data_IF_572078370500
#
_entry.id   IF_572078370500
#
_cell.length_a   1.000
_cell.length_b   1.000
_cell.length_c   1.000
_cell.angle_alpha   90.00
_cell.angle_beta   90.00
_cell.angle_gamma   90.00
#
_symmetry.space_group_name_H-M   'P 1'
#
loop_
_entity.id
_entity.type
_entity.pdbx_description
1 polymer ?
#
# COMPACT_ATOMS: atom_id res chain seq x y z
N UNK A 1 14.61 22.94 -48.47
CA UNK A 1 14.69 22.54 -46.87
C UNK A 1 15.55 24.30 -46.24
N UNK A 2 15.98 25.03 -46.59
CA UNK A 2 16.77 25.81 -45.51
C UNK A 2 16.02 27.06 -45.28
N UNK A 3 14.59 27.57 -46.30
CA UNK A 3 13.72 28.17 -46.03
C UNK A 3 13.02 27.88 -44.85
N UNK A 4 12.69 26.10 -44.49
CA UNK A 4 11.76 25.57 -43.80
C UNK A 4 12.60 25.57 -42.65
N UNK A 5 14.22 25.47 -42.79
CA UNK A 5 15.06 25.64 -41.21
C UNK A 5 15.27 27.22 -40.97
N UNK A 6 14.95 27.62 -41.66
CA UNK A 6 15.07 29.11 -41.17
C UNK A 6 14.11 30.13 -40.82
N UNK A 7 12.71 29.18 -40.98
CA UNK A 7 11.25 29.69 -40.55
C UNK A 7 11.15 28.91 -39.00
N UNK A 8 11.83 28.09 -38.92
CA UNK A 8 11.85 26.95 -37.89
C UNK A 8 12.47 27.59 -36.55
N UNK A 9 14.02 28.01 -37.27
CA UNK A 9 14.75 28.89 -36.14
C UNK A 9 14.20 30.41 -36.03
N UNK A 10 13.31 31.01 -36.99
CA UNK A 10 12.71 32.06 -36.58
C UNK A 10 11.44 32.06 -35.15
N UNK A 11 10.58 31.05 -35.63
CA UNK A 11 9.95 30.53 -34.36
C UNK A 11 10.36 29.98 -32.78
N UNK A 12 12.00 29.36 -33.18
CA UNK A 12 12.26 28.90 -31.82
C UNK A 12 12.23 30.05 -30.27
N UNK A 13 12.66 31.57 -30.90
CA UNK A 13 12.20 32.40 -29.90
C UNK A 13 10.63 32.52 -29.31
N UNK A 14 9.42 31.86 -29.84
CA UNK A 14 8.76 31.76 -30.08
C UNK A 14 8.14 30.39 -28.83
N UNK A 15 9.12 29.76 -28.98
CA UNK A 15 8.50 28.29 -28.36
C UNK A 15 8.75 27.99 -26.60
N UNK A 16 7.62 28.22 -26.06
CA UNK A 16 7.80 27.81 -24.76
C UNK A 16 8.59 26.63 -24.32
N UNK A 17 9.55 26.65 -24.36
CA UNK A 17 10.98 25.60 -23.40
C UNK A 17 10.62 26.36 -22.25
N UNK A 18 9.83 24.94 -21.15
CA UNK A 18 9.79 25.27 -19.04
C UNK A 18 9.65 24.04 -18.98
N UNK A 19 10.13 24.50 -17.54
CA UNK A 19 9.80 23.06 -16.90
C UNK A 19 8.22 23.07 -16.90
N UNK A 20 7.29 22.25 -16.63
CA UNK A 20 5.57 22.03 -16.52
C UNK A 20 5.24 22.98 -15.72
N UNK A 21 6.19 22.84 -14.39
CA UNK A 21 5.61 24.37 -13.56
C UNK A 21 5.61 25.52 -13.93
N UNK A 22 6.75 26.14 -14.76
CA UNK A 22 6.56 27.25 -15.15
C UNK A 22 5.61 27.56 -16.35
N UNK A 23 5.46 26.29 -17.10
CA UNK A 23 4.40 26.43 -18.12
C UNK A 23 2.84 26.45 -17.53
N UNK A 24 2.25 25.62 -16.40
CA UNK A 24 1.31 26.24 -15.54
C UNK A 24 0.91 27.87 -14.89
N UNK A 25 2.12 27.89 -14.06
CA UNK A 25 2.66 29.18 -13.99
C UNK A 25 1.89 30.57 -14.98
N UNK A 26 2.49 29.84 -16.06
CA UNK A 26 2.41 31.20 -17.67
C UNK A 26 0.78 31.26 -17.83
N UNK A 27 0.45 29.92 -17.98
CA UNK A 27 -1.35 29.93 -17.98
C UNK A 27 -2.25 30.41 -17.30
N UNK A 28 -1.63 29.86 -15.78
CA UNK A 28 -2.48 30.93 -14.75
C UNK A 28 -2.19 32.66 -14.63
N UNK A 29 -0.90 32.87 -15.34
CA UNK A 29 -1.15 34.26 -15.28
C UNK A 29 -1.41 35.03 -16.74
N UNK A 30 -1.77 34.36 -17.49
CA UNK A 30 -2.68 34.92 -18.86
C UNK A 30 -4.12 34.52 -18.39
N UNK A 31 -4.68 33.81 -17.83
CA UNK A 31 -6.02 33.18 -17.54
C UNK A 31 -6.30 33.89 -16.27
N UNK A 32 -6.03 34.17 -15.11
CA UNK A 32 -6.05 34.62 -14.06
C UNK A 32 -7.80 35.02 -13.73
N UNK A 33 -7.84 35.51 -14.56
CA UNK A 33 -9.51 36.49 -14.82
C UNK A 33 -10.61 35.28 -14.84
N UNK A 34 -9.84 34.02 -15.64
CA UNK A 34 -11.18 33.11 -15.77
C UNK A 34 -11.72 32.27 -14.65
N UNK A 35 -10.20 32.40 -13.42
CA UNK A 35 -10.73 31.57 -12.76
C UNK A 35 -10.79 32.22 -11.01
N UNK A 36 -11.38 33.87 -11.38
CA UNK A 36 -11.52 35.27 -10.51
C UNK A 36 -10.11 35.22 -9.25
N UNK A 37 -9.14 34.83 -10.17
CA UNK A 37 -7.91 34.95 -8.86
C UNK A 37 -6.95 36.19 -9.07
N UNK A 38 -6.78 36.69 -7.99
CA UNK A 38 -6.08 37.70 -8.04
C UNK A 38 -4.58 37.94 -8.65
N UNK A 39 -4.35 39.11 -9.63
CA UNK A 39 -3.38 38.98 -10.41
C UNK A 39 -1.52 39.34 -9.48
N UNK A 40 -2.07 39.51 -8.25
CA UNK A 40 -0.58 39.62 -7.62
C UNK A 40 -0.61 38.19 -6.50
N UNK A 41 -1.82 37.07 -6.96
CA UNK A 41 -1.60 35.50 -6.46
C UNK A 41 0.19 35.24 -6.65
N UNK A 42 0.59 34.69 -5.54
CA UNK A 42 2.12 34.22 -5.51
C UNK A 42 1.87 33.06 -4.87
N UNK A 43 2.94 32.28 -5.90
CA UNK A 43 3.07 30.45 -5.24
C UNK A 43 3.87 30.81 -4.04
N UNK A 44 3.05 29.75 -3.36
CA UNK A 44 3.74 29.49 -1.68
C UNK A 44 4.97 28.67 -1.98
N UNK A 45 6.29 29.21 -1.79
CA UNK A 45 7.15 28.57 -2.48
C UNK A 45 8.10 27.75 -1.08
N UNK A 46 7.66 28.49 -0.14
CA UNK A 46 7.95 27.84 1.21
C UNK A 46 7.19 26.59 1.49
N UNK A 47 7.76 24.90 1.59
CA UNK A 47 6.74 24.22 1.95
C UNK A 47 6.42 24.48 3.87
N UNK A 48 7.24 24.98 4.20
CA UNK A 48 6.92 24.97 5.81
C UNK A 48 5.71 25.96 6.12
N UNK A 49 5.83 27.15 5.28
CA UNK A 49 4.66 27.93 5.23
C UNK A 49 2.99 26.98 5.33
N UNK A 50 3.58 26.81 4.07
CA UNK A 50 2.37 26.19 3.41
C UNK A 50 1.47 24.69 4.16
N UNK A 51 2.74 24.17 5.13
CA UNK A 51 2.12 23.46 6.10
C UNK A 51 2.00 24.11 7.15
N UNK A 52 2.54 24.95 7.84
CA UNK A 52 2.01 25.71 8.63
C UNK A 52 0.59 26.47 8.66
N UNK A 53 0.01 27.30 7.76
CA UNK A 53 -1.35 27.56 7.15
C UNK A 53 -2.31 26.32 7.05
N UNK A 54 -1.62 25.12 6.61
CA UNK A 54 -2.86 24.07 6.58
C UNK A 54 -2.93 23.84 8.11
N UNK A 55 -2.08 23.81 9.03
CA UNK A 55 -2.32 23.59 10.70
C UNK A 55 -3.05 24.22 10.95
N UNK A 56 -2.88 25.53 10.97
CA UNK A 56 -4.23 26.80 11.54
C UNK A 56 -5.21 26.18 10.76
N UNK A 57 -5.21 26.47 9.73
CA UNK A 57 -6.88 25.89 9.52
C UNK A 57 -7.76 24.85 9.65
N UNK A 58 -7.06 24.05 9.57
CA UNK A 58 -7.44 22.48 10.40
C UNK A 58 -7.62 22.93 11.99
N UNK A 59 -6.85 23.27 12.37
CA UNK A 59 -7.04 23.68 13.77
C UNK A 59 -8.83 24.39 14.28
N UNK A 60 -8.76 25.10 13.43
CA UNK A 60 -10.03 26.36 13.09
C UNK A 60 -11.34 25.17 12.65
N UNK A 61 -10.92 24.35 11.82
CA UNK A 61 -12.05 23.56 11.57
C UNK A 61 -12.54 22.66 12.24
N UNK A 62 -11.87 22.19 13.38
CA UNK A 62 -11.60 20.86 14.24
C UNK A 62 -12.64 21.66 15.36
N UNK A 63 -12.04 23.12 15.83
CA UNK A 63 -12.33 23.46 16.99
C UNK A 63 -13.73 23.89 16.32
N UNK A 64 -14.66 24.37 15.30
CA UNK A 64 -16.09 24.51 14.83
C UNK A 64 -16.81 23.05 15.16
N UNK A 65 -15.47 21.95 14.35
CA UNK A 65 -16.68 20.74 14.69
C UNK A 65 -16.98 20.27 15.48
N UNK A 66 -16.23 20.33 17.15
CA UNK A 66 -16.25 20.24 18.31
C UNK A 66 -17.33 21.23 18.88
N UNK A 67 -17.51 22.53 18.43
CA UNK A 67 -18.64 22.97 19.18
C UNK A 67 -20.00 22.58 18.12
N UNK A 68 -20.08 22.49 17.08
CA UNK A 68 -21.41 21.77 16.33
C UNK A 68 -21.42 20.58 16.87
N UNK A 69 -20.57 19.88 17.66
CA UNK A 69 -20.82 18.66 17.96
C UNK A 69 -21.36 17.46 17.63
N UNK A 70 -21.41 17.44 16.04
CA UNK A 70 -21.80 16.41 15.00
C UNK A 70 -21.55 14.88 15.87
N UNK A 71 -22.26 13.66 16.09
CA UNK A 71 -22.28 12.85 16.79
C UNK A 71 -21.29 11.78 15.86
N UNK A 72 -21.11 11.47 14.41
CA UNK A 72 -20.27 10.82 13.81
C UNK A 72 -19.06 11.18 13.56
N UNK A 73 -18.86 12.53 13.49
CA UNK A 73 -17.61 13.53 14.36
C UNK A 73 -16.94 13.23 15.60
N UNK A 74 -17.83 13.24 16.63
CA UNK A 74 -17.38 13.04 18.13
C UNK A 74 -16.77 11.10 18.07
N UNK A 75 -17.73 10.36 17.40
CA UNK A 75 -17.69 9.12 17.75
C UNK A 75 -16.32 9.11 16.92
N UNK A 76 -15.82 9.85 15.37
CA UNK A 76 -14.84 9.76 14.48
C UNK A 76 -13.86 9.97 15.74
N UNK A 77 -13.36 11.36 16.04
CA UNK A 77 -12.83 11.69 17.15
C UNK A 77 -12.21 10.71 18.25
N UNK A 78 -13.01 10.16 18.90
CA UNK A 78 -12.66 9.18 19.97
C UNK A 78 -12.36 7.84 19.53
N UNK A 79 -12.36 7.54 18.41
CA UNK A 79 -11.62 6.67 17.74
C UNK A 79 -10.11 7.24 17.42
N UNK A 80 -9.83 7.88 17.08
CA UNK A 80 -8.46 8.61 16.67
C UNK A 80 -7.69 9.72 18.22
N UNK A 81 -8.68 9.46 19.48
CA UNK A 81 -8.31 9.90 20.53
C UNK A 81 -7.02 9.21 21.29
N UNK A 82 -5.79 9.14 20.94
CA UNK A 82 -4.31 8.76 21.76
C UNK A 82 -4.28 9.88 23.06
N UNK A 83 -3.60 9.26 23.60
CA UNK A 83 -2.81 9.64 25.19
C UNK A 83 -2.49 10.99 24.85
N UNK A 84 -2.15 11.87 23.74
CA UNK A 84 -1.53 13.26 23.36
C UNK A 84 -2.81 14.08 22.40
N UNK A 85 -3.51 14.15 22.73
CA UNK A 85 -4.45 14.99 21.22
C UNK A 85 -4.69 14.08 20.06
N UNK A 86 -5.59 15.14 19.73
CA UNK A 86 -6.15 15.23 18.49
C UNK A 86 -4.90 15.11 17.13
N UNK A 87 -3.40 14.88 17.49
CA UNK A 87 -2.77 14.37 16.59
C UNK A 87 -2.55 13.46 15.22
N UNK A 88 -3.14 12.48 15.54
CA UNK A 88 -3.01 11.34 14.89
C UNK A 88 -4.69 11.36 13.62
N UNK A 89 -5.78 11.95 14.27
CA UNK A 89 -6.91 12.57 13.55
C UNK A 89 -6.20 13.79 12.40
N UNK A 90 -5.35 14.41 13.05
CA UNK A 90 -5.12 15.99 12.69
C UNK A 90 -4.13 15.50 10.83
N UNK A 91 -3.35 14.39 11.54
CA UNK A 91 -2.32 13.78 10.33
C UNK A 91 -3.34 13.30 9.65
N UNK A 92 -4.08 12.02 9.39
CA UNK A 92 -4.95 11.77 9.22
C UNK A 92 -5.73 12.41 7.88
N UNK A 93 -6.41 13.81 8.28
CA UNK A 93 -6.68 14.52 7.89
C UNK A 93 -6.11 14.88 6.69
N UNK A 94 -4.70 15.71 6.86
CA UNK A 94 -3.92 16.55 6.34
C UNK A 94 -3.40 15.44 4.99
N UNK A 95 -3.01 14.11 5.74
CA UNK A 95 -2.89 13.46 4.75
C UNK A 95 -3.68 13.06 3.36
N UNK A 96 -5.36 13.35 3.78
CA UNK A 96 -5.98 12.54 2.71
C UNK A 96 -6.11 13.98 2.16
N UNK A 97 -5.97 15.37 2.41
CA UNK A 97 -6.20 16.20 1.83
C UNK A 97 -5.44 16.64 0.95
N UNK A 98 -3.72 16.46 1.70
CA UNK A 98 -2.22 16.08 0.51
C UNK A 98 -2.55 15.12 -0.35
N UNK A 99 -3.14 14.26 -0.55
CA UNK A 99 -3.79 13.15 -1.75
C UNK A 99 -4.70 13.25 -2.28
N UNK A 100 -6.06 14.22 -2.26
CA UNK A 100 -7.15 14.67 -3.04
C UNK A 100 -6.72 15.54 -4.07
N UNK A 101 -5.54 16.56 -3.11
CA UNK A 101 -4.44 17.98 -4.05
C UNK A 101 -4.39 17.31 -5.43
N UNK A 102 -3.81 15.79 -5.27
CA UNK A 102 -3.30 14.91 -6.65
C UNK A 102 -4.42 14.36 -7.60
N UNK A 103 -5.50 14.39 -7.25
CA UNK A 103 -6.94 13.68 -8.34
C UNK A 103 -6.82 15.51 -9.03
N UNK A 104 -7.34 14.96 -10.40
CA UNK A 104 -8.29 16.01 -11.35
C UNK A 104 -9.27 16.89 -10.32
N UNK A 105 -9.96 16.36 -10.14
CA UNK A 105 -11.09 16.77 -9.16
C UNK A 105 -11.15 16.33 -7.84
N UNK A 106 -10.12 17.25 -6.76
CA UNK A 106 -10.26 16.57 -5.41
C UNK A 106 -11.62 16.90 -4.98
N UNK A 107 -12.42 17.93 -4.78
CA UNK A 107 -13.55 17.69 -4.34
C UNK A 107 -14.94 16.90 -4.23
N UNK A 108 -14.39 16.54 -5.92
CA UNK A 108 -15.55 14.98 -6.24
C UNK A 108 -14.82 13.87 -5.49
N UNK A 109 -13.90 13.85 -6.00
CA UNK A 109 -12.75 12.57 -5.56
C UNK A 109 -13.41 12.46 -3.62
N UNK A 110 -13.24 13.41 -2.59
CA UNK A 110 -13.31 13.41 -1.63
C UNK A 110 -15.24 12.71 -1.47
N UNK A 111 -16.26 13.87 -1.97
CA UNK A 111 -17.72 13.36 -2.28
C UNK A 111 -18.06 11.88 -2.24
N UNK A 112 -16.79 11.07 -3.00
CA UNK A 112 -17.29 9.70 -3.39
C UNK A 112 -16.50 9.02 -2.36
N UNK A 113 -15.44 9.63 -1.19
CA UNK A 113 -14.18 8.39 -1.24
C UNK A 113 -15.23 7.55 0.36
N UNK A 114 -16.20 8.38 0.54
CA UNK A 114 -16.98 6.84 1.68
C UNK A 114 -17.64 6.00 0.93
N UNK A 115 -18.20 6.31 -0.73
CA UNK A 115 -19.35 5.22 -1.11
C UNK A 115 -18.65 3.66 -1.22
N UNK A 116 -17.25 3.30 -0.92
CA UNK A 116 -16.55 1.71 -1.17
C UNK A 116 -17.09 0.90 0.11
N UNK A 117 -17.46 1.99 1.38
CA UNK A 117 -17.50 1.86 2.69
C UNK A 117 -19.25 1.56 2.84
N UNK A 118 -19.95 1.87 1.89
CA UNK A 118 -21.20 1.87 2.35
C UNK A 118 -21.80 0.74 1.73
N UNK A 119 -21.94 -0.13 2.30
CA UNK A 119 -22.18 -1.63 2.24
C UNK A 119 -23.95 -2.04 2.54
N UNK A 120 -24.52 -1.93 1.61
CA UNK A 120 -26.09 -2.36 1.77
C UNK A 120 -26.18 -3.82 2.86
N UNK A 121 -27.45 -3.92 3.54
CA UNK A 121 -27.35 -5.40 3.92
C UNK A 121 -28.23 -6.19 2.65
N UNK A 122 -27.29 -7.69 3.43
CA UNK A 122 -27.31 -8.34 2.62
C UNK A 122 -26.09 -8.85 1.19
N UNK A 123 -25.57 -8.61 0.86
CA UNK A 123 -24.75 -9.05 0.05
C UNK A 123 -23.60 -9.61 0.44
N UNK A 124 -22.67 -10.53 -0.38
CA UNK A 124 -21.93 -10.73 0.02
C UNK A 124 -19.95 -9.94 -0.10
N UNK A 125 -19.69 -10.55 0.15
CA UNK A 125 -18.15 -9.79 -0.05
C UNK A 125 -17.93 -9.95 -1.61
N UNK A 126 -17.78 -11.04 -2.41
CA UNK A 126 -17.82 -11.23 -3.62
C UNK A 126 -18.75 -10.44 -4.57
N UNK A 127 -19.28 -9.91 -4.14
CA UNK A 127 -20.56 -8.95 -4.68
C UNK A 127 -20.26 -7.46 -4.26
N UNK A 128 -18.93 -7.31 -3.99
CA UNK A 128 -18.70 -5.67 -3.95
C UNK A 128 -17.15 -5.33 -4.81
N UNK A 129 -17.41 -4.34 -5.83
CA UNK A 129 -16.10 -4.18 -6.50
C UNK A 129 -14.91 -4.36 -5.87
N UNK A 130 -14.11 -3.77 -4.90
CA UNK A 130 -13.24 -3.51 -4.40
C UNK A 130 -12.65 -4.96 -4.19
N UNK A 131 -13.29 -5.42 -3.51
CA UNK A 131 -13.10 -7.07 -3.01
C UNK A 131 -12.46 -7.90 -4.36
N UNK A 132 -12.44 -7.81 -5.26
CA UNK A 132 -12.06 -8.12 -6.36
C UNK A 132 -10.37 -7.57 -6.47
N UNK A 133 -10.40 -6.58 -6.26
CA UNK A 133 -9.11 -5.80 -6.70
C UNK A 133 -8.01 -6.64 -5.47
N UNK A 134 -8.74 -6.76 -3.99
CA UNK A 134 -8.42 -6.97 -3.08
C UNK A 134 -7.48 -8.70 -3.26
N UNK A 135 -8.88 -9.40 -3.89
CA UNK A 135 -7.85 -10.40 -3.68
C UNK A 135 -6.89 -10.69 -5.01
N UNK A 136 -6.86 -10.00 -5.84
CA UNK A 136 -6.00 -9.64 -6.85
C UNK A 136 -4.78 -9.30 -6.10
N UNK A 137 -4.84 -8.40 -5.44
CA UNK A 137 -3.49 -7.87 -4.41
C UNK A 137 -2.74 -8.94 -3.80
N UNK A 138 -4.13 -9.95 -3.36
CA UNK A 138 -3.45 -11.15 -2.24
C UNK A 138 -2.63 -12.61 -3.26
N UNK A 139 -3.48 -12.46 -4.85
CA UNK A 139 -2.44 -13.15 -5.58
C UNK A 139 -0.84 -12.52 -5.79
N UNK A 140 -1.50 -11.33 -6.41
CA UNK A 140 -0.05 -10.50 -7.25
C UNK A 140 1.35 -10.65 -5.58
N UNK A 141 0.64 -10.55 -4.48
CA UNK A 141 1.58 -10.79 -3.48
C UNK A 141 2.30 -12.28 -3.39
N UNK A 142 1.46 -13.21 -3.26
CA UNK A 142 1.67 -14.51 -3.35
C UNK A 142 2.90 -15.10 -4.42
N UNK A 143 2.25 -14.35 -5.46
CA UNK A 143 3.62 -14.21 -6.70
C UNK A 143 4.87 -13.96 -6.81
N UNK A 144 4.83 -12.43 -5.91
CA UNK A 144 6.41 -12.21 -5.30
C UNK A 144 6.75 -13.53 -4.30
N UNK A 145 6.23 -13.41 -3.30
CA UNK A 145 6.18 -14.62 -2.35
C UNK A 145 7.10 -15.67 -2.67
N UNK A 146 6.07 -16.57 -3.84
CA UNK A 146 6.83 -17.63 -4.63
C UNK A 146 8.23 -17.63 -5.27
N UNK A 147 8.35 -15.74 -5.85
CA UNK A 147 9.31 -15.98 -6.60
C UNK A 147 10.80 -15.97 -5.58
N UNK A 148 10.67 -15.36 -4.36
CA UNK A 148 11.43 -16.07 -3.52
C UNK A 148 12.10 -17.24 -3.40
N UNK A 149 10.78 -18.11 -3.46
CA UNK A 149 10.74 -19.43 -3.16
C UNK A 149 11.46 -20.08 -3.96
N UNK A 150 11.26 -19.60 -5.24
CA UNK A 150 11.81 -20.30 -6.71
C UNK A 150 13.52 -20.08 -6.90
N UNK A 151 13.99 -18.78 -6.39
CA UNK A 151 15.11 -18.43 -6.04
C UNK A 151 16.11 -19.34 -5.36
N UNK A 152 15.50 -19.65 -4.04
CA UNK A 152 15.87 -20.56 -3.52
C UNK A 152 15.90 -22.20 -3.63
N UNK A 153 15.06 -22.63 -4.14
CA UNK A 153 14.94 -23.66 -4.82
C UNK A 153 16.17 -24.22 -5.97
N UNK A 154 16.57 -22.76 -7.16
CA UNK A 154 17.44 -22.81 -7.96
C UNK A 154 18.75 -23.42 -7.59
N UNK A 155 19.21 -22.59 -5.98
CA UNK A 155 20.48 -22.49 -5.42
C UNK A 155 20.29 -24.18 -4.41
N UNK A 156 19.81 -24.78 -4.03
CA UNK A 156 19.39 -26.08 -3.63
C UNK A 156 19.62 -27.10 -4.52
N UNK A 157 19.22 -26.76 -6.03
CA UNK A 157 19.32 -27.65 -7.01
C UNK A 157 20.79 -28.01 -7.39
N UNK A 158 21.67 -26.57 -6.98
CA UNK A 158 22.88 -26.92 -7.13
C UNK A 158 23.50 -27.45 -6.21
N UNK A 159 23.20 -27.84 -5.07
CA UNK A 159 23.34 -28.00 -3.63
C UNK A 159 22.85 -29.18 -3.07
N UNK A 160 23.92 -30.46 -3.03
CA UNK A 160 23.12 -31.39 -2.62
C UNK A 160 22.94 -31.23 -0.68
N UNK A 161 23.50 -30.88 -0.13
CA UNK A 161 23.64 -30.56 2.02
C UNK A 161 22.32 -28.92 1.73
N UNK A 162 22.35 -28.13 0.84
CA UNK A 162 20.96 -27.22 0.80
C UNK A 162 19.73 -28.05 0.22
N UNK A 163 19.41 -29.06 -0.52
CA UNK A 163 18.29 -29.77 -0.59
C UNK A 163 18.20 -30.47 0.50
N UNK A 164 19.44 -31.45 1.21
CA UNK A 164 18.80 -32.07 1.95
C UNK A 164 18.37 -31.81 3.53
N UNK A 165 18.79 -30.60 3.73
CA UNK A 165 18.87 -29.69 4.80
C UNK A 165 16.96 -28.46 4.70
N UNK A 166 17.07 -28.19 3.70
CA UNK A 166 15.74 -26.96 3.43
C UNK A 166 14.74 -27.42 2.72
N UNK A 167 15.14 -28.73 1.67
CA UNK A 167 13.58 -29.24 0.72
C UNK A 167 11.93 -29.53 1.48
N UNK A 168 12.26 -30.04 1.99
CA UNK A 168 10.72 -30.53 2.53
C UNK A 168 10.49 -29.66 3.51
N UNK A 169 10.84 -28.45 4.47
CA UNK A 169 10.45 -27.06 5.07
C UNK A 169 9.86 -26.13 3.88
N UNK A 170 11.49 -25.74 2.30
CA UNK A 170 10.64 -24.78 1.80
C UNK A 170 9.46 -24.94 0.80
N UNK A 171 9.46 -26.95 0.87
CA UNK A 171 8.41 -27.18 -0.13
C UNK A 171 7.30 -27.15 0.25
N UNK A 172 7.05 -27.21 1.77
CA UNK A 172 5.78 -27.39 2.92
C UNK A 172 5.57 -25.78 2.75
N UNK A 173 5.82 -24.52 2.79
CA UNK A 173 6.10 -23.19 2.91
C UNK A 173 5.75 -22.91 1.39
N UNK A 174 6.13 -23.16 0.61
CA UNK A 174 5.75 -22.82 -1.25
C UNK A 174 4.33 -23.72 -1.71
N UNK A 175 4.39 -24.90 -1.16
CA UNK A 175 3.07 -25.00 -1.31
C UNK A 175 1.48 -24.43 -0.59
N UNK A 176 1.99 -24.19 0.65
CA UNK A 176 1.31 -22.84 0.86
C UNK A 176 0.89 -22.08 0.59
N UNK A 177 2.02 -20.97 0.40
CA UNK A 177 1.78 -20.18 -0.63
C UNK A 177 1.30 -19.54 -1.99
N UNK A 178 1.79 -20.88 -2.76
CA UNK A 178 0.85 -21.41 -3.76
C UNK A 178 -0.44 -21.09 -3.89
N UNK A 179 -0.96 -22.23 -2.81
CA UNK A 179 -2.65 -22.09 -2.75
C UNK A 179 -3.05 -21.05 -2.49
N UNK A 180 -2.59 -19.76 -2.04
CA UNK A 180 -2.94 -18.30 -2.46
C UNK A 180 -3.29 -17.83 -3.49
N UNK A 181 -2.50 -18.43 -4.69
CA UNK A 181 -2.88 -17.90 -5.70
C UNK A 181 -3.74 -18.60 -6.90
N UNK A 182 -4.81 -19.83 -6.23
CA UNK A 182 -5.74 -20.55 -6.60
C UNK A 182 -7.02 -20.06 -5.64
N UNK A 183 -6.84 -18.79 -5.05
CA UNK A 183 -7.33 -18.50 -4.49
C UNK A 183 -9.11 -17.67 -5.44
N UNK A 184 -10.27 -18.15 -5.61
CA UNK A 184 -10.57 -17.38 -6.64
C UNK A 184 -11.98 -16.64 -5.72
N UNK A 185 -12.41 -17.03 -4.49
CA UNK A 185 -13.54 -16.22 -3.74
C UNK A 185 -13.03 -15.82 -2.68
N UNK A 186 -13.68 -14.91 -1.58
CA UNK A 186 -13.78 -14.40 -0.35
C UNK A 186 -13.75 -15.57 0.88
N UNK A 187 -14.70 -16.73 0.54
CA UNK A 187 -14.35 -17.88 1.29
C UNK A 187 -13.24 -18.95 1.17
N UNK A 188 -12.91 -19.07 -0.10
CA UNK A 188 -11.73 -19.86 -0.70
C UNK A 188 -10.65 -19.38 0.37
N UNK A 189 -10.41 -17.54 0.94
CA UNK A 189 -9.75 -17.34 1.47
C UNK A 189 -9.34 -17.52 2.95
N UNK A 190 -11.04 -17.83 3.71
CA UNK A 190 -11.67 -17.36 4.51
C UNK A 190 -11.00 -19.47 5.03
N UNK A 191 -11.29 -19.92 3.98
CA UNK A 191 -11.55 -21.53 4.19
C UNK A 191 -9.89 -22.10 4.49
N UNK A 192 -8.69 -21.15 4.17
CA UNK A 192 -7.23 -21.64 4.13
C UNK A 192 -7.04 -21.77 5.63
N UNK A 193 -6.39 -22.48 5.92
CA UNK A 193 -5.91 -23.09 7.40
C UNK A 193 -4.25 -21.93 7.85
N UNK A 194 -4.94 -21.25 8.73
CA UNK A 194 -3.79 -20.33 9.54
C UNK A 194 -2.16 -20.97 9.14
N UNK A 195 -1.25 -20.13 8.89
CA UNK A 195 -0.31 -20.86 8.25
C UNK A 195 1.00 -19.87 9.29
N UNK A 196 1.74 -20.42 9.83
CA UNK A 196 2.73 -19.97 10.89
C UNK A 196 4.45 -20.43 10.35
N UNK A 197 5.26 -19.42 9.86
CA UNK A 197 6.38 -20.09 9.43
C UNK A 197 7.42 -20.71 10.70
N UNK A 198 7.52 -21.54 10.59
CA UNK A 198 8.60 -22.35 11.72
C UNK A 198 10.05 -21.72 11.47
N UNK A 199 10.60 -22.12 12.91
CA UNK A 199 12.13 -21.73 12.81
C UNK A 199 12.50 -22.48 11.71
N UNK A 200 13.43 -22.05 10.96
CA UNK A 200 14.63 -22.40 10.04
C UNK A 200 15.47 -23.67 10.73
N UNK A 201 14.99 -25.02 11.12
CA UNK A 201 15.70 -25.90 11.91
C UNK A 201 16.50 -26.62 10.90
N UNK A 202 17.73 -27.05 11.09
CA UNK A 202 18.50 -28.16 10.28
C UNK A 202 17.65 -29.30 11.31
N UNK A 203 17.42 -29.97 9.79
CA UNK A 203 17.34 -31.72 10.16
C UNK A 203 18.19 -32.16 10.85
N UNK A 204 18.49 -32.40 12.37
CA UNK A 204 19.37 -33.09 13.25
C UNK A 204 19.09 -34.18 13.82
N UNK A 205 17.75 -34.59 13.47
CA UNK A 205 17.88 -35.44 14.50
C UNK A 205 17.74 -37.15 13.75
N UNK A 206 17.99 -37.08 12.51
CA UNK A 206 17.96 -37.71 11.16
C UNK A 206 19.00 -38.08 10.18
N UNK A 207 19.85 -37.02 10.45
CA UNK A 207 21.11 -36.93 9.51
C UNK A 207 21.97 -37.79 10.13
N UNK A 208 22.92 -38.71 9.24
CA UNK A 208 23.96 -39.37 9.93
C UNK A 208 25.03 -38.61 9.88
N UNK A 209 26.26 -39.07 10.37
CA UNK A 209 27.58 -38.18 10.75
C UNK A 209 28.39 -37.41 10.17
N UNK A 210 28.35 -38.26 8.56
CA UNK A 210 29.37 -37.36 7.51
C UNK A 210 28.29 -35.92 7.13
N UNK A 211 26.90 -36.46 7.14
CA UNK A 211 25.83 -35.27 6.62
C UNK A 211 26.22 -33.79 7.70
N UNK A 212 26.40 -34.36 8.87
CA UNK A 212 26.52 -32.83 10.10
C UNK A 212 27.51 -32.38 9.61
N UNK A 213 28.60 -32.73 9.25
CA UNK A 213 29.41 -31.80 8.94
C UNK A 213 29.43 -30.97 7.40
N UNK A 214 28.72 -31.77 6.47
CA UNK A 214 28.75 -31.47 5.27
C UNK A 214 27.78 -29.85 5.42
N UNK A 215 26.20 -29.94 6.03
CA UNK A 215 25.60 -29.28 6.64
C UNK A 215 26.09 -27.94 7.58
N UNK A 216 27.30 -28.16 8.56
CA UNK A 216 27.72 -27.23 9.48
C UNK A 216 28.65 -26.55 8.00
N UNK A 217 29.11 -27.48 7.45
CA UNK A 217 30.06 -26.32 6.26
C UNK A 217 29.71 -25.92 5.01
N UNK A 218 28.01 -26.21 4.71
CA UNK A 218 27.11 -25.32 3.77
C UNK A 218 26.67 -23.95 4.57
N UNK A 219 25.74 -24.37 6.10
CA UNK A 219 25.40 -23.49 6.48
C UNK A 219 26.17 -22.12 6.88
N UNK A 220 28.04 -22.38 6.83
CA UNK A 220 28.88 -21.08 6.50
C UNK A 220 29.21 -20.54 5.32
N UNK A 221 28.42 -20.96 3.80
CA UNK A 221 28.13 -20.74 2.25
C UNK A 221 27.65 -19.11 2.40
N UNK A 222 28.04 -18.61 1.79
CA UNK A 222 27.16 -17.10 1.05
C UNK A 222 25.98 -17.74 0.57
N UNK A 223 25.39 -18.96 0.20
CA UNK A 223 24.16 -19.64 -0.63
C UNK A 223 23.23 -20.24 0.78
N UNK A 224 23.73 -20.29 1.52
CA UNK A 224 23.15 -20.58 2.69
C UNK A 224 22.44 -19.58 3.48
N UNK A 225 23.22 -18.05 3.66
CA UNK A 225 22.96 -17.14 3.96
C UNK A 225 21.79 -16.14 3.02
N UNK A 226 22.05 -16.45 1.49
CA UNK A 226 21.01 -16.16 0.49
C UNK A 226 19.61 -16.99 0.95
N UNK A 227 19.66 -18.37 0.96
CA UNK A 227 18.45 -19.29 1.41
C UNK A 227 17.11 -18.45 2.74
N UNK A 228 18.16 -18.17 3.61
CA UNK A 228 17.49 -17.54 4.75
C UNK A 228 16.69 -16.38 4.70
N UNK A 229 18.10 -15.40 4.05
CA UNK A 229 17.16 -13.71 3.24
C UNK A 229 16.52 -14.14 2.55
N UNK A 230 16.04 -14.84 1.66
CA UNK A 230 15.04 -14.97 0.50
C UNK A 230 13.69 -15.64 1.37
N UNK A 231 14.07 -16.63 2.34
CA UNK A 231 12.81 -17.17 3.16
C UNK A 231 12.35 -16.21 4.26
N UNK A 232 13.35 -14.76 4.66
CA UNK A 232 12.69 -13.90 5.43
C UNK A 232 11.89 -13.34 5.28
N UNK A 233 12.16 -12.29 3.83
CA UNK A 233 11.88 -11.69 3.06
C UNK A 233 10.62 -12.32 2.54
N UNK A 234 10.34 -13.51 2.21
CA UNK A 234 8.85 -14.17 1.84
C UNK A 234 7.88 -14.42 3.44
N UNK A 235 8.87 -14.79 4.43
CA UNK A 235 7.62 -13.97 5.84
C UNK A 235 7.17 -13.26 5.81
N UNK A 236 8.35 -12.18 5.88
CA UNK A 236 7.86 -10.72 6.48
C UNK A 236 6.90 -10.31 5.30
N UNK A 237 6.63 -10.60 4.27
CA UNK A 237 5.63 -9.80 3.17
C UNK A 237 4.56 -10.53 3.66
N UNK A 238 4.45 -11.87 3.88
CA UNK A 238 3.83 -13.07 4.62
C UNK A 238 2.63 -12.63 5.37
N UNK A 239 3.83 -12.00 6.52
CA UNK A 239 2.62 -11.61 7.72
C UNK A 239 2.44 -10.51 7.75
N UNK A 240 3.34 -9.27 6.57
CA UNK A 240 2.61 -8.12 7.05
C UNK A 240 1.49 -7.91 5.94
N UNK A 241 1.10 -8.37 4.85
CA UNK A 241 -0.31 -8.42 3.95
C UNK A 241 -1.33 -9.47 3.81
N UNK A 242 -0.79 -10.68 3.87
CA UNK A 242 -1.79 -12.06 3.79
C UNK A 242 -2.06 -12.25 5.38
N UNK A 243 -1.41 -12.68 6.18
CA UNK A 243 -1.73 -13.01 7.40
C UNK A 243 -2.59 -12.65 7.79
N UNK A 244 -2.82 -11.42 8.20
CA UNK A 244 -3.89 -10.54 8.90
C UNK A 244 -5.31 -10.81 8.28
N UNK A 245 -5.37 -11.10 7.05
CA UNK A 245 -6.73 -11.32 6.52
C UNK A 245 -7.24 -12.51 6.07
N UNK A 246 -5.93 -13.85 6.93
CA UNK A 246 -6.81 -14.76 6.26
C UNK A 246 -7.19 -15.60 7.73
N UNK A 247 -8.49 -16.39 7.76
CA UNK A 247 -9.65 -16.79 8.86
C UNK A 247 -10.80 -15.35 9.18
N UNK A 248 -10.60 -14.12 8.67
CA UNK A 248 -11.61 -13.11 9.09
C UNK A 248 -12.89 -13.20 8.39
N UNK A 249 -13.86 -13.91 9.15
CA UNK A 249 -15.31 -14.10 8.34
C UNK A 249 -16.06 -12.98 7.70
N UNK A 250 -16.47 -13.08 6.32
CA UNK A 250 -17.32 -12.44 5.53
C UNK A 250 -18.09 -11.58 6.39
N UNK A 251 -18.71 -11.50 7.18
CA UNK A 251 -19.36 -10.96 8.62
C UNK A 251 -18.77 -9.69 9.04
N UNK A 252 -17.42 -10.44 9.40
CA UNK A 252 -16.66 -9.53 10.21
C UNK A 252 -15.88 -8.52 9.27
N UNK A 253 -15.58 -8.76 7.89
CA UNK A 253 -15.32 -7.74 7.11
C UNK A 253 -16.34 -7.05 7.34
N UNK A 254 -17.48 -6.79 6.47
CA UNK A 254 -18.66 -6.27 6.26
C UNK A 254 -18.85 -5.82 6.97
N UNK A 255 -18.99 -5.80 8.55
CA UNK A 255 -18.99 -5.08 10.07
C UNK A 255 -18.16 -3.88 9.93
N UNK A 256 -17.00 -4.56 10.29
CA UNK A 256 -15.75 -3.66 9.99
C UNK A 256 -15.67 -2.74 9.29
N UNK A 257 -16.05 -3.31 8.18
CA UNK A 257 -15.92 -1.96 6.47
C UNK A 257 -17.31 -1.08 6.94
N UNK A 258 -18.30 -1.43 7.36
CA UNK A 258 -19.98 -0.14 7.43
C UNK A 258 -19.19 0.78 8.63
N UNK A 259 -18.22 0.10 9.70
CA UNK A 259 -18.09 1.06 11.06
C UNK A 259 -17.14 1.95 10.42
N UNK A 260 -16.58 1.99 9.38
CA UNK A 260 -15.90 2.98 8.90
C UNK A 260 -16.34 3.75 8.22
N UNK A 261 -17.33 3.84 7.34
CA UNK A 261 -18.40 4.43 6.80
C UNK A 261 -18.47 5.55 7.41
N UNK A 262 -18.83 6.01 8.22
CA UNK A 262 -19.15 7.48 9.37
C UNK A 262 -17.48 8.07 9.32
N UNK A 263 -16.78 7.35 9.71
CA UNK A 263 -14.98 7.32 9.81
C UNK A 263 -14.66 8.62 8.62
N UNK A 264 -15.43 8.22 6.96
CA UNK A 264 -14.31 8.50 5.99
C UNK A 264 -15.76 9.36 5.59
N UNK A 265 -16.22 9.08 6.35
CA UNK A 265 -17.47 10.43 6.22
C UNK A 265 -17.36 11.68 6.35
N UNK A 266 -16.61 12.14 7.60
CA UNK A 266 -16.16 12.78 8.60
C UNK A 266 -14.94 13.60 7.36
#
# INVERSE_FOLDING_TARGET
LIHHLERQLSLMGSAQISTLDSFFQSLLRQYFYLLDLDPKTQIMADENEGYLLKEAVLAEVLERWYEEADPDFLKTADLFASRYQDRDLKDTILRIHNFSCSMPFPIDWLKHLPDPYNIPDGPKLDDIPWSYDFLASIISTSEKISEYYRRAFEIMDQNDAARAVYSDQLSNEYSFISSLAEVSSWKDLYDLPSFTFARLTIATAKVLKPYKMLVKEFNATPDAETIKALRKQAAATYNKSIAPLIGISEDQWIGETRNMAPIVKV
#
